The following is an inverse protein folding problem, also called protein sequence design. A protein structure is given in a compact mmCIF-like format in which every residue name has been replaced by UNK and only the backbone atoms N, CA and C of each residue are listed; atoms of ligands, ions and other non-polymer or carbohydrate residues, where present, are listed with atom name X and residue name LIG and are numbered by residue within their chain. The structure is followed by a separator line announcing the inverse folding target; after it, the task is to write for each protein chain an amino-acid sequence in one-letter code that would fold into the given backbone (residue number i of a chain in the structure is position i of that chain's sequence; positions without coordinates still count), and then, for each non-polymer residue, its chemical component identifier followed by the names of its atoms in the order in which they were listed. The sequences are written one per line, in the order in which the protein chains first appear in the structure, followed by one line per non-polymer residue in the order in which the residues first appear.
data_IF_284583551834
#
_entry.id   IF_284583551834
#
_cell.length_a   1.000
_cell.length_b   1.000
_cell.length_c   1.000
_cell.angle_alpha   90.00
_cell.angle_beta   90.00
_cell.angle_gamma   90.00
#
_symmetry.space_group_name_H-M   'P 1'
#
loop_
_entity.id
_entity.type
_entity.pdbx_description
1 polymer ?
#
# COMPACT_ATOMS: atom_id res chain seq x y z
N UNK A 1 -9.67 13.18 14.99
CA UNK A 1 -8.60 13.04 13.89
C UNK A 1 -8.68 13.70 12.78
N UNK A 2 -7.58 14.40 12.30
CA UNK A 2 -7.18 15.30 11.00
C UNK A 2 -7.56 14.27 9.38
N UNK A 3 -7.93 15.12 8.90
CA UNK A 3 -8.44 14.21 7.30
C UNK A 3 -7.81 15.18 6.37
N UNK A 4 -6.25 15.31 6.33
CA UNK A 4 -5.67 16.41 5.27
C UNK A 4 -6.47 15.97 3.53
N UNK A 5 -6.35 14.75 3.52
CA UNK A 5 -5.84 14.35 2.12
C UNK A 5 -7.26 13.70 1.70
N UNK A 6 -8.19 12.93 2.99
CA UNK A 6 -9.45 12.34 2.66
C UNK A 6 -10.91 12.85 2.31
N UNK A 7 -10.67 14.13 3.23
CA UNK A 7 -12.19 15.14 3.26
C UNK A 7 -12.15 15.47 1.84
N UNK A 8 -10.85 15.64 0.60
CA UNK A 8 -11.14 16.60 -0.39
C UNK A 8 -11.83 15.22 -1.18
N UNK A 9 -12.16 14.01 -0.92
CA UNK A 9 -12.92 13.46 -1.97
C UNK A 9 -14.26 12.95 -1.33
N UNK A 10 -14.20 13.06 -0.26
CA UNK A 10 -15.99 12.47 1.02
C UNK A 10 -16.48 13.63 1.22
N UNK A 11 -15.95 15.19 1.39
CA UNK A 11 -16.58 15.99 2.28
C UNK A 11 -17.50 16.90 1.14
N UNK A 12 -18.61 17.31 1.66
CA UNK A 12 -19.60 18.23 0.82
C UNK A 12 -19.97 17.90 -0.43
N UNK A 13 -21.36 18.74 -0.54
CA UNK A 13 -22.31 17.89 -1.76
C UNK A 13 -21.83 17.70 -2.94
N UNK A 14 -20.72 18.21 -3.54
CA UNK A 14 -19.80 18.04 -4.66
C UNK A 14 -19.40 17.06 -4.73
N UNK A 15 -18.94 15.92 -3.70
CA UNK A 15 -18.40 14.98 -3.47
C UNK A 15 -19.62 13.50 -3.60
N UNK A 16 -20.87 14.13 -3.62
CA UNK A 16 -21.72 12.90 -3.39
C UNK A 16 -21.44 11.78 -4.98
N UNK A 17 -21.09 11.72 -6.30
CA UNK A 17 -20.80 10.96 -6.86
C UNK A 17 -19.33 10.00 -6.19
N UNK A 18 -18.31 10.34 -5.72
CA UNK A 18 -17.15 9.72 -4.87
C UNK A 18 -17.69 9.29 -3.96
N UNK A 19 -18.63 9.53 -2.61
CA UNK A 19 -19.06 8.87 -2.22
C UNK A 19 -20.03 7.54 -2.13
N UNK A 20 -20.96 7.71 -3.74
CA UNK A 20 -21.47 6.58 -4.07
C UNK A 20 -20.94 5.89 -4.97
N UNK A 21 -19.63 5.53 -5.20
CA UNK A 21 -18.11 4.20 -5.74
C UNK A 21 -17.93 3.72 -4.18
N UNK A 22 -17.70 4.36 -3.02
CA UNK A 22 -17.41 4.23 -1.70
C UNK A 22 -18.43 3.12 -0.90
N UNK A 23 -19.85 4.09 -0.75
CA UNK A 23 -21.23 2.88 -0.67
C UNK A 23 -20.75 1.82 -1.51
N UNK A 24 -21.03 1.42 -3.21
CA UNK A 24 -20.63 0.42 -3.72
C UNK A 24 -19.32 -0.55 -3.04
N UNK A 25 -18.52 0.21 -2.45
CA UNK A 25 -17.77 -0.92 -1.74
C UNK A 25 -17.97 -1.37 -0.66
N UNK A 26 -18.90 -0.93 -0.17
CA UNK A 26 -19.68 -1.51 1.03
C UNK A 26 -19.57 -0.78 2.48
N UNK A 27 -18.80 0.64 2.34
CA UNK A 27 -18.55 1.45 3.52
C UNK A 27 -19.91 2.07 3.37
N UNK A 28 -20.08 2.50 4.92
CA UNK A 28 -21.02 3.03 5.82
C UNK A 28 -20.27 4.76 5.52
N UNK A 29 -21.33 5.39 5.70
CA UNK A 29 -21.12 7.16 6.27
C UNK A 29 -20.14 7.41 7.34
N UNK A 30 -20.23 6.45 8.42
CA UNK A 30 -19.64 6.24 9.38
C UNK A 30 -17.84 5.73 9.07
N UNK A 31 -17.66 5.15 8.04
CA UNK A 31 -16.27 4.85 7.39
C UNK A 31 -15.94 5.71 6.54
N UNK A 32 -16.43 6.18 5.87
CA UNK A 32 -15.95 7.32 4.98
C UNK A 32 -15.77 8.66 5.29
N UNK A 33 -16.40 9.14 6.98
CA UNK A 33 -15.70 10.55 7.10
C UNK A 33 -14.53 9.88 8.46
N UNK A 34 -14.71 8.90 8.75
CA UNK A 34 -12.77 8.48 9.52
C UNK A 34 -11.77 8.87 8.28
N UNK A 35 -10.30 8.97 9.13
CA UNK A 35 -9.31 9.05 8.17
C UNK A 35 -8.80 7.28 7.65
N UNK A 36 -8.37 7.77 6.22
CA UNK A 36 -8.44 6.25 5.36
C UNK A 36 -6.69 6.16 5.37
N UNK A 37 -6.49 5.22 5.51
CA UNK A 37 -5.15 4.20 5.68
C UNK A 37 -5.22 3.60 4.25
N UNK A 38 -3.98 4.22 3.62
CA UNK A 38 -3.65 3.09 1.81
C UNK A 38 -2.58 1.77 2.91
N UNK A 39 -3.10 0.86 2.54
CA UNK A 39 -2.49 -0.54 3.02
C UNK A 39 -1.32 -1.26 1.58
N UNK A 40 -0.72 -0.63 1.53
CA UNK A 40 0.36 -1.35 0.10
C UNK A 40 1.09 -2.29 0.45
N UNK A 41 0.74 -3.17 -0.02
CA UNK A 41 1.20 -4.96 -0.24
C UNK A 41 2.30 -4.79 -1.59
N UNK A 42 3.40 -5.58 -1.47
CA UNK A 42 3.84 -6.20 -2.33
C UNK A 42 3.92 -7.81 -2.57
N UNK A 43 2.68 -8.21 -1.80
CA UNK A 43 2.61 -9.70 -2.25
C UNK A 43 2.37 -9.92 -3.99
N UNK A 44 3.08 -11.10 -3.81
CA UNK A 44 2.96 -12.30 -4.85
C UNK A 44 3.10 -13.67 -4.75
N UNK A 45 2.78 -14.50 -5.93
CA UNK A 45 3.12 -15.77 -5.64
C UNK A 45 4.49 -15.86 -6.77
N UNK A 46 5.30 -14.93 -6.70
CA UNK A 46 6.51 -15.14 -7.47
C UNK A 46 7.67 -15.61 -7.27
N UNK A 47 7.45 -15.04 -5.80
CA UNK A 47 9.03 -15.41 -5.02
C UNK A 47 8.47 -15.82 -3.40
N UNK A 48 8.92 -16.63 -2.53
CA UNK A 48 8.67 -17.09 -1.24
C UNK A 48 9.20 -16.08 0.11
N UNK A 49 9.89 -14.63 -1.09
CA UNK A 49 9.67 -13.23 0.18
C UNK A 49 8.61 -12.71 0.17
N UNK A 50 8.17 -12.68 -0.76
CA UNK A 50 6.02 -12.02 -0.57
C UNK A 50 4.76 -12.57 -0.38
N UNK A 51 5.15 -14.04 -0.27
CA UNK A 51 3.93 -14.82 0.13
C UNK A 51 3.12 -14.42 1.53
N UNK A 52 4.30 -14.35 2.28
CA UNK A 52 2.96 -13.65 3.77
C UNK A 52 2.18 -12.62 3.62
N UNK A 53 3.09 -11.97 2.89
CA UNK A 53 2.53 -10.23 2.69
C UNK A 53 0.77 -9.87 2.86
N UNK A 54 -0.01 -10.99 1.94
CA UNK A 54 -1.11 -11.10 2.02
C UNK A 54 -2.05 -11.36 3.50
N UNK A 55 -1.30 -12.36 4.52
CA UNK A 55 -2.00 -12.25 5.82
C UNK A 55 -1.31 -11.20 6.35
N UNK A 56 -0.52 -10.38 6.61
CA UNK A 56 0.04 -9.24 7.04
C UNK A 56 -0.29 -8.38 6.61
N UNK A 57 -1.09 -8.14 5.42
CA UNK A 57 -1.96 -6.68 4.53
C UNK A 57 -3.31 -6.90 5.85
N UNK A 58 -4.05 -8.42 5.57
CA UNK A 58 -4.93 -8.48 6.36
C UNK A 58 -5.11 -8.20 7.64
N UNK A 59 -3.53 -8.00 8.71
CA UNK A 59 -3.35 -7.71 9.93
C UNK A 59 -3.71 -6.53 10.40
N UNK A 60 -2.53 -5.53 9.08
CA UNK A 60 -2.68 -4.45 9.17
C UNK A 60 -4.03 -3.68 8.95
N UNK A 61 -4.54 -4.06 7.96
CA UNK A 61 -5.79 -3.96 7.95
C UNK A 61 -6.76 -4.08 9.51
N UNK A 62 -7.11 -4.75 9.77
CA UNK A 62 -7.65 -4.79 10.85
C UNK A 62 -6.80 -3.59 12.14
N UNK A 63 -5.53 -3.82 12.18
CA UNK A 63 -5.59 -2.85 13.35
C UNK A 63 -5.23 -1.35 12.90
N UNK A 64 -5.48 -1.01 11.83
CA UNK A 64 -6.67 0.27 11.09
C UNK A 64 -7.56 0.44 11.98
N UNK A 65 -8.53 -0.58 11.11
CA UNK A 65 -9.83 -0.56 11.30
C UNK A 65 -10.12 -0.20 13.13
N UNK A 66 -9.43 -1.39 14.07
CA UNK A 66 -9.47 -1.03 15.69
C UNK A 66 -9.41 0.17 15.82
N UNK A 67 -8.41 0.86 15.45
CA UNK A 67 -7.83 2.00 15.90
C UNK A 67 -8.90 3.25 14.87
N UNK A 68 -9.54 2.89 14.65
CA UNK A 68 -10.86 3.92 13.95
C UNK A 68 -10.41 4.57 12.69
N UNK A 69 -9.55 3.90 11.85
CA UNK A 69 -9.45 4.43 10.47
C UNK A 69 -10.65 3.32 9.40
N UNK A 70 -10.04 3.84 8.40
CA UNK A 70 -10.61 3.06 7.08
C UNK A 70 -9.44 2.51 5.97
N UNK A 71 -9.14 1.57 5.99
CA UNK A 71 -8.30 0.40 6.22
C UNK A 71 -8.19 0.69 3.85
N UNK A 72 -7.87 0.79 2.97
CA UNK A 72 -7.72 0.68 2.06
C UNK A 72 -6.60 0.17 1.33
N UNK A 73 -6.57 -1.19 0.99
CA UNK A 73 -5.84 -2.43 0.32
C UNK A 73 -5.31 -2.50 -0.94
N UNK A 74 -4.33 -1.83 -1.18
CA UNK A 74 -3.78 -2.26 -2.72
C UNK A 74 -2.76 -2.81 -3.04
N UNK A 75 -2.25 -3.45 -4.35
CA UNK A 75 -0.95 -3.99 -4.06
C UNK A 75 -0.38 -3.59 -5.36
N UNK A 76 1.36 -3.58 -5.28
CA UNK A 76 2.08 -3.31 -6.30
C UNK A 76 3.01 -4.24 -6.45
N UNK A 77 3.76 -4.16 -7.69
CA UNK A 77 4.60 -5.06 -8.30
C UNK A 77 5.69 -5.39 -7.27
N UNK A 78 6.08 -6.46 -7.62
CA UNK A 78 7.76 -7.02 -7.29
C UNK A 78 8.30 -8.23 -7.56
N UNK A 79 9.40 -8.01 -8.23
CA UNK A 79 10.28 -9.25 -8.86
C UNK A 79 11.52 -9.64 -7.66
N UNK A 80 11.89 -11.23 -8.50
CA UNK A 80 12.36 -12.11 -7.22
C UNK A 80 14.16 -11.48 -8.14
N UNK A 81 15.01 -11.06 -7.04
CA UNK A 81 16.26 -11.02 -7.79
C UNK A 81 16.94 -12.25 -8.03
N UNK A 82 16.60 -13.09 -6.59
CA UNK A 82 17.04 -14.70 -6.82
C UNK A 82 16.47 -15.30 -8.33
N UNK A 83 15.26 -15.12 -8.79
CA UNK A 83 14.86 -16.22 -9.91
C UNK A 83 15.58 -15.15 -11.26
N UNK A 84 15.63 -13.91 -11.17
CA UNK A 84 15.78 -12.81 -12.53
C UNK A 84 17.63 -13.69 -12.30
N UNK A 85 18.70 -13.90 -11.44
CA UNK A 85 19.67 -14.00 -11.62
C UNK A 85 20.69 -14.87 -12.84
N UNK A 86 20.93 -14.02 -13.50
CA UNK A 86 22.01 -15.55 -14.34
C UNK A 86 21.21 -14.94 -16.06
N UNK A 87 20.08 -14.21 -16.20
CA UNK A 87 20.00 -14.22 -17.36
C UNK A 87 19.24 -12.93 -17.42
N UNK A 88 18.77 -12.61 -18.75
CA UNK A 88 18.25 -11.03 -19.42
C UNK A 88 16.88 -10.53 -17.90
N UNK A 89 16.61 -11.49 -17.81
CA UNK A 89 15.57 -10.90 -16.72
C UNK A 89 16.13 -9.47 -15.21
N UNK A 90 17.45 -10.29 -14.66
CA UNK A 90 17.93 -9.20 -13.87
C UNK A 90 17.78 -7.27 -14.32
N UNK A 91 17.81 -7.07 -15.60
CA UNK A 91 17.63 -5.68 -16.27
C UNK A 91 16.38 -5.15 -15.34
N UNK A 92 15.60 -5.98 -15.32
CA UNK A 92 14.73 -6.03 -14.33
C UNK A 92 14.20 -5.13 -13.24
N UNK A 93 15.38 -5.85 -12.51
CA UNK A 93 15.77 -5.58 -11.31
C UNK A 93 15.41 -4.61 -10.57
N UNK A 94 16.70 -3.46 -10.78
CA UNK A 94 16.29 -2.10 -10.38
C UNK A 94 15.61 -1.12 -10.94
N UNK A 95 14.96 -1.31 -11.81
CA UNK A 95 13.82 -0.52 -12.23
C UNK A 95 12.85 -0.54 -11.65
N UNK A 96 12.17 -1.71 -10.87
CA UNK A 96 11.68 -2.32 -10.50
C UNK A 96 10.84 -1.32 -9.17
N UNK A 97 11.95 -0.95 -8.37
CA UNK A 97 12.03 0.27 -7.37
C UNK A 97 11.27 1.07 -7.77
N UNK A 98 11.61 1.83 -8.54
CA UNK A 98 11.40 3.24 -9.40
C UNK A 98 9.58 3.00 -9.71
N UNK A 99 9.47 1.75 -10.57
CA UNK A 99 7.61 1.43 -10.56
C UNK A 99 7.31 1.59 -9.21
N UNK A 100 7.74 0.61 -8.20
CA UNK A 100 7.01 0.25 -6.90
C UNK A 100 7.05 2.02 -6.26
N UNK A 101 7.84 2.60 -6.73
CA UNK A 101 7.54 3.82 -5.48
C UNK A 101 6.56 5.02 -6.24
N UNK A 102 6.70 4.86 -7.52
CA UNK A 102 5.55 5.60 -8.44
C UNK A 102 4.30 4.95 -8.54
N UNK A 103 4.20 3.84 -8.48
CA UNK A 103 2.90 3.02 -8.82
C UNK A 103 1.81 3.44 -6.79
N UNK A 104 2.98 3.69 -5.91
CA UNK A 104 2.33 3.56 -4.39
C UNK A 104 1.85 5.34 -4.75
N UNK A 105 2.80 6.15 -4.63
CA UNK A 105 2.74 7.38 -5.15
C UNK A 105 0.82 7.83 -5.74
N UNK A 106 1.11 7.18 -7.40
CA UNK A 106 -0.30 7.41 -7.87
C UNK A 106 -1.37 6.83 -7.03
N UNK A 107 -1.31 5.82 -6.61
CA UNK A 107 -2.56 5.57 -5.53
C UNK A 107 -2.96 6.35 -4.43
N UNK A 108 -1.76 6.78 -3.69
CA UNK A 108 -2.11 7.44 -3.04
C UNK A 108 -2.81 8.67 -3.06
N UNK A 109 -1.94 9.78 -3.77
CA UNK A 109 -2.42 10.65 -4.77
C UNK A 109 -3.90 11.08 -5.27
N UNK A 110 -3.98 9.70 -6.19
CA UNK A 110 -5.36 9.88 -6.56
C UNK A 110 -6.36 9.43 -5.94
N UNK A 111 -6.25 8.62 -5.19
CA UNK A 111 -7.46 8.77 -3.65
C UNK A 111 -7.26 9.20 -2.82
N UNK A 112 -6.63 9.73 -2.30
CA UNK A 112 -6.72 11.12 -1.54
C UNK A 112 -6.76 10.66 -0.05
N UNK A 113 -5.98 9.44 -0.08
CA UNK A 113 -5.27 8.59 1.66
C UNK A 113 -4.29 9.91 2.35
N UNK A 114 -5.20 9.52 3.45
CA UNK A 114 -4.37 10.48 4.66
C UNK A 114 -2.93 9.96 5.44
N UNK A 115 -2.52 8.45 5.78
CA UNK A 115 -1.64 7.58 6.02
C UNK A 115 -1.21 6.15 5.40
N UNK A 116 0.06 5.71 5.43
CA UNK A 116 0.57 4.68 4.59
C UNK A 116 1.17 3.98 5.54
N UNK A 117 0.73 2.06 5.32
CA UNK A 117 1.10 1.23 5.66
C UNK A 117 1.68 0.86 4.48
N UNK A 118 2.88 0.67 4.61
CA UNK A 118 3.74 -0.32 3.16
C UNK A 118 4.42 -1.88 4.10
N UNK A 119 4.23 -2.56 3.40
CA UNK A 119 4.51 -4.11 3.86
C UNK A 119 5.36 -4.46 2.63
N UNK A 120 6.71 -4.58 2.56
CA UNK A 120 8.03 -5.25 1.32
C UNK A 120 8.47 -6.06 1.86
N UNK A 121 8.68 -7.45 1.19
CA UNK A 121 9.70 -8.63 1.28
C UNK A 121 10.71 -8.23 0.59
N UNK A 122 11.12 -8.27 -0.73
CA UNK A 122 12.30 -8.73 -1.56
C UNK A 122 12.78 -7.58 -1.71
N UNK A 123 14.10 -7.72 -2.07
CA UNK A 123 15.33 -6.14 -2.08
C UNK A 123 14.91 -5.14 -2.30
N UNK A 124 14.49 -5.19 -4.05
CA UNK A 124 14.47 -3.84 -4.35
C UNK A 124 12.33 -2.97 -4.02
N UNK A 125 11.71 -3.60 -3.28
CA UNK A 125 10.56 -3.50 -3.09
C UNK A 125 10.56 -2.64 -1.69
N UNK A 126 11.87 -3.37 -0.65
CA UNK A 126 12.18 -2.26 0.80
C UNK A 126 12.46 -0.71 0.30
N UNK A 127 13.54 -0.31 -0.68
CA UNK A 127 13.92 1.22 -0.61
C UNK A 127 12.58 1.78 -1.31
N UNK A 128 11.92 0.47 -2.67
CA UNK A 128 10.25 1.58 -3.26
C UNK A 128 9.69 1.70 -2.14
N UNK A 129 9.28 0.94 -1.46
CA UNK A 129 8.08 1.74 -0.31
C UNK A 129 8.80 2.83 0.40
N UNK A 130 9.98 2.68 0.64
CA UNK A 130 9.96 3.70 1.78
C UNK A 130 10.68 5.12 0.81
N UNK A 131 10.98 5.02 -0.46
CA UNK A 131 10.82 5.93 -1.62
C UNK A 131 9.28 6.86 -1.24
N UNK A 132 8.27 6.09 -1.82
CA UNK A 132 7.17 6.49 -1.69
C UNK A 132 6.78 7.18 -0.45
N UNK A 133 7.08 6.73 0.70
CA UNK A 133 6.58 7.26 2.05
C UNK A 133 7.46 8.91 2.01
N UNK A 134 8.12 8.85 1.51
CA UNK A 134 9.81 10.19 1.56
C UNK A 134 8.74 11.03 0.71
N UNK A 135 8.44 10.34 -0.66
CA UNK A 135 7.91 11.10 -1.72
C UNK A 135 6.34 12.07 -1.15
N UNK A 136 5.91 11.37 -0.52
CA UNK A 136 4.14 11.76 -0.31
C UNK A 136 4.00 12.65 1.24
N UNK A 137 5.50 12.18 2.33
CA UNK A 137 5.35 13.25 3.32
C UNK A 137 4.02 12.88 4.00
N UNK A 138 3.30 12.08 3.73
CA UNK A 138 2.30 11.54 4.93
C UNK A 138 2.71 10.50 5.89
N UNK A 139 1.81 10.59 7.47
CA UNK A 139 2.39 9.39 8.18
C UNK A 139 2.12 7.67 7.74
N UNK A 140 3.67 7.39 8.09
CA UNK A 140 3.88 6.18 7.49
C UNK A 140 4.28 5.00 8.44
N UNK A 141 3.83 3.86 7.87
CA UNK A 141 4.97 2.86 9.16
C UNK A 141 5.27 1.99 7.89
N UNK A 142 6.52 1.36 8.21
CA UNK A 142 7.08 0.21 6.87
C UNK A 142 6.80 -0.88 7.82
N UNK A 143 6.34 -2.38 7.29
CA UNK A 143 6.29 -3.87 7.93
C UNK A 143 7.51 -4.66 6.78
N UNK A 144 8.37 -5.07 7.38
CA UNK A 144 9.09 -5.79 6.95
C UNK A 144 8.41 -7.66 7.03
N UNK A 145 8.50 -7.50 5.20
CA UNK A 145 8.13 -9.41 4.83
C UNK A 145 8.58 -10.31 6.12
N UNK A 146 9.03 -10.32 6.88
CA UNK A 146 10.39 -11.32 7.65
C UNK A 146 10.89 -12.14 6.69
N UNK A 147 12.16 -12.04 7.38
CA UNK A 147 13.25 -13.18 6.79
C UNK A 147 12.44 -15.01 6.97
N UNK A 148 13.29 -16.29 6.11
CA UNK A 148 13.20 -16.89 6.00
C UNK A 148 14.05 -17.81 6.65
N UNK A 149 13.71 -18.85 7.19
CA UNK A 149 14.55 -19.80 8.23
C UNK A 149 15.45 -20.67 7.36
N UNK A 150 16.64 -20.93 8.19
CA UNK A 150 17.76 -21.64 7.41
C UNK A 150 16.87 -23.42 7.11
N UNK A 151 17.27 -23.86 5.51
CA UNK A 151 16.90 -24.91 5.94
C UNK A 151 17.63 -26.22 6.26
#
# INVERSE_FOLDING_TARGET
MDRPHSSIVTDGNKRAPQRAFFRAMGLKDADIYKPWVGIASTWNEATPCNITLDRQAKSAKRGVSDAGGTPREFVTIAVSDGIAMGHEGMKSSLVSRETIADSIELMMRAHGYDSLVGLAGCDKSLPGMLMAMARLDVPSVFLYGGTIMPG
#
